data_IF_196151317312
#
_entry.id   IF_196151317312
#
_cell.length_a   1.000
_cell.length_b   1.000
_cell.length_c   1.000
_cell.angle_alpha   90.00
_cell.angle_beta   90.00
_cell.angle_gamma   90.00
#
_symmetry.space_group_name_H-M   'P 1'
#
loop_
_entity.id
_entity.type
_entity.pdbx_description
1 polymer ?
#
# COMPACT_ATOMS: atom_id res chain seq x y z
N UNK A 1 8.44 26.44 -4.92
CA UNK A 1 7.21 26.68 -5.21
C UNK A 1 6.95 25.28 -4.37
N UNK A 2 6.04 25.30 -2.51
CA UNK A 2 5.38 24.34 -2.57
C UNK A 2 5.08 23.21 -2.84
N UNK A 3 5.27 21.88 -3.08
CA UNK A 3 4.68 20.90 -3.76
C UNK A 3 3.18 20.60 -3.45
N UNK A 4 2.19 20.15 -4.32
CA UNK A 4 0.76 20.51 -4.23
C UNK A 4 0.62 19.30 -2.94
N UNK A 5 -0.18 19.61 -2.06
CA UNK A 5 -1.01 18.83 -0.98
C UNK A 5 -1.51 17.56 -1.59
N UNK A 6 -0.46 16.50 -1.67
CA UNK A 6 -1.16 15.28 -2.08
C UNK A 6 -2.71 14.38 -1.26
N UNK A 7 -2.42 14.72 -0.16
CA UNK A 7 -3.75 13.97 0.99
C UNK A 7 -2.76 13.85 2.12
N UNK A 8 -4.02 12.39 2.82
CA UNK A 8 -3.54 11.94 4.04
C UNK A 8 -3.62 10.86 3.80
N UNK A 9 -2.89 10.13 4.93
CA UNK A 9 -2.63 8.76 4.78
C UNK A 9 -2.80 8.54 6.46
N UNK A 10 -3.95 7.54 6.57
CA UNK A 10 -4.21 7.00 7.82
C UNK A 10 -4.13 5.54 8.11
N UNK A 11 -3.31 5.11 8.82
CA UNK A 11 -2.91 4.00 9.37
C UNK A 11 -3.23 3.12 10.39
N UNK A 12 -3.77 2.18 10.10
CA UNK A 12 -4.93 1.33 11.51
C UNK A 12 -3.72 0.67 12.44
N UNK A 13 -2.64 0.78 13.14
CA UNK A 13 -1.61 0.56 13.59
C UNK A 13 -2.18 -0.74 14.54
N UNK A 14 -3.27 -1.09 15.07
CA UNK A 14 -3.35 -1.93 15.93
C UNK A 14 -4.13 -3.40 14.94
N UNK A 15 -4.43 -3.09 13.77
CA UNK A 15 -4.71 -3.59 12.75
C UNK A 15 -3.39 -4.59 11.83
N UNK A 16 -2.58 -3.22 11.80
CA UNK A 16 -1.16 -3.50 11.01
C UNK A 16 -0.61 -4.57 11.85
N UNK A 17 -0.45 -4.59 13.05
CA UNK A 17 -0.07 -4.83 13.87
C UNK A 17 0.06 -6.72 13.59
N UNK A 18 -1.37 -6.99 13.69
CA UNK A 18 -1.98 -7.98 13.95
C UNK A 18 -2.01 -8.77 12.11
N UNK A 19 -2.04 -8.14 11.31
CA UNK A 19 -2.08 -8.76 10.10
C UNK A 19 -0.21 -9.00 9.85
N UNK A 20 0.67 -7.96 10.42
CA UNK A 20 2.14 -8.54 10.28
C UNK A 20 2.64 -9.72 11.14
N UNK A 21 1.63 -9.84 11.82
CA UNK A 21 1.89 -11.38 12.77
C UNK A 21 1.29 -12.47 11.85
N UNK A 22 0.18 -12.22 11.40
CA UNK A 22 -0.34 -13.64 10.46
C UNK A 22 0.70 -13.62 8.98
N UNK A 23 0.89 -12.71 8.48
CA UNK A 23 1.82 -12.96 7.09
C UNK A 23 2.84 -13.31 7.76
N UNK A 24 3.71 -13.32 8.94
CA UNK A 24 5.02 -13.69 8.98
C UNK A 24 5.68 -12.95 8.87
N UNK A 25 5.70 -11.48 8.59
CA UNK A 25 6.93 -10.30 8.53
C UNK A 25 6.83 -9.21 9.53
N UNK A 26 7.74 -8.68 9.68
CA UNK A 26 8.13 -7.40 11.02
C UNK A 26 6.85 -6.61 10.43
N UNK A 27 6.55 -5.52 11.39
CA UNK A 27 5.69 -4.50 11.57
C UNK A 27 6.06 -3.60 10.43
N UNK A 28 7.61 -3.09 11.01
CA UNK A 28 7.59 -2.29 10.08
C UNK A 28 8.21 -2.43 8.54
N UNK A 29 8.07 -3.56 8.17
CA UNK A 29 7.87 -3.82 6.48
C UNK A 29 6.43 -3.81 6.43
N UNK A 30 5.54 -4.46 7.22
CA UNK A 30 4.17 -3.60 6.66
C UNK A 30 3.65 -2.51 6.85
N UNK A 31 4.68 -1.39 7.33
CA UNK A 31 4.17 0.10 7.80
C UNK A 31 4.74 0.65 6.46
N UNK A 32 6.03 -0.05 5.94
CA UNK A 32 6.55 0.45 4.75
C UNK A 32 5.48 0.25 3.23
N UNK A 33 5.01 -0.74 3.44
CA UNK A 33 4.04 -1.07 2.00
C UNK A 33 3.15 -0.39 2.34
N UNK A 34 2.42 -0.38 3.54
CA UNK A 34 1.15 0.79 3.62
C UNK A 34 1.52 1.83 3.48
N UNK A 35 2.48 2.51 3.68
CA UNK A 35 2.83 4.19 3.44
C UNK A 35 3.42 3.82 1.89
N UNK A 36 3.65 3.19 1.27
CA UNK A 36 4.06 2.81 -0.43
C UNK A 36 3.01 3.04 -0.82
N UNK A 37 1.56 1.76 -0.81
CA UNK A 37 0.63 1.41 -1.38
C UNK A 37 -0.51 2.90 -1.53
N UNK A 38 -0.49 3.36 0.28
CA UNK A 38 -1.31 4.80 0.13
C UNK A 38 -0.54 5.99 -0.67
N UNK A 39 1.06 6.41 -0.91
CA UNK A 39 1.12 6.79 -1.72
C UNK A 39 1.23 7.07 -2.88
N UNK A 40 1.30 5.78 -3.43
CA UNK A 40 0.82 5.31 -4.48
C UNK A 40 -1.02 5.94 -5.05
N UNK A 41 -1.43 5.58 -3.92
CA UNK A 41 -2.96 5.83 -4.37
C UNK A 41 -3.24 7.42 -4.55
N UNK A 42 -2.62 7.95 -3.84
CA UNK A 42 -2.14 9.40 -3.62
C UNK A 42 -1.85 10.20 -4.89
N UNK A 43 -1.01 9.17 -5.62
CA UNK A 43 -0.55 9.86 -7.23
C UNK A 43 -1.35 9.11 -7.80
N UNK A 44 -2.33 8.61 -8.11
CA UNK A 44 -3.09 8.60 -9.06
C UNK A 44 -2.79 7.23 -9.55
N UNK A 45 -1.90 6.10 -8.85
CA UNK A 45 -2.08 4.40 -9.26
C UNK A 45 -3.20 3.95 -8.70
N UNK A 46 -3.71 2.95 -9.28
CA UNK A 46 -5.29 2.40 -8.81
C UNK A 46 -4.95 0.53 -9.18
N UNK A 47 -5.61 0.10 -8.42
CA UNK A 47 -5.83 -1.46 -8.73
C UNK A 47 -7.26 -1.96 -8.62
N UNK A 48 -8.09 -0.87 -9.60
CA UNK A 48 -9.05 -1.29 -9.77
C UNK A 48 -9.38 -2.15 -11.36
N UNK A 49 -8.76 -2.77 -11.31
CA UNK A 49 -8.32 -3.68 -12.69
C UNK A 49 -7.44 -4.28 -12.98
N UNK A 50 -6.96 -6.00 -13.65
CA UNK A 50 -6.20 -6.53 -14.00
C UNK A 50 -4.81 -5.51 -14.39
N UNK A 51 -5.22 -4.47 -15.39
CA UNK A 51 -3.99 -3.90 -15.99
C UNK A 51 -3.01 -2.76 -15.26
N UNK A 52 -4.01 -1.74 -14.57
CA UNK A 52 -4.20 -0.45 -13.13
C UNK A 52 -2.82 -1.47 -12.01
N UNK A 53 -3.70 -2.88 -11.63
CA UNK A 53 -2.81 -4.01 -10.84
C UNK A 53 -2.11 -3.61 -11.00
N UNK A 54 -1.50 -4.04 -12.06
CA UNK A 54 -0.36 -5.05 -13.04
C UNK A 54 0.47 -3.72 -12.82
N UNK A 55 0.58 -2.52 -13.02
CA UNK A 55 1.46 -1.15 -13.17
C UNK A 55 1.43 -1.36 -11.77
N UNK A 56 0.72 -1.24 -10.64
CA UNK A 56 0.34 -0.43 -9.37
C UNK A 56 1.71 -1.54 -8.79
N UNK A 57 1.32 -2.77 -8.42
CA UNK A 57 2.51 -4.08 -7.94
C UNK A 57 3.53 -3.43 -8.67
N UNK A 58 4.18 -3.74 -9.47
CA UNK A 58 5.39 -3.55 -9.98
C UNK A 58 6.40 -2.26 -9.66
N UNK A 59 5.52 -1.01 -9.41
CA UNK A 59 5.64 -0.16 -9.05
C UNK A 59 6.21 -0.15 -7.84
N UNK A 60 5.33 -0.64 -6.51
CA UNK A 60 5.24 -1.15 -5.19
C UNK A 60 6.66 -2.26 -5.19
N UNK A 61 6.46 -2.79 -5.51
CA UNK A 61 7.94 -3.97 -5.72
C UNK A 61 9.40 -3.08 -6.12
N UNK A 62 9.35 -2.66 -7.28
CA UNK A 62 10.28 -1.46 -7.58
C UNK A 62 10.74 -0.40 -6.08
N UNK A 63 9.96 0.22 -5.98
CA UNK A 63 10.54 1.04 -4.33
C UNK A 63 10.65 0.26 -2.85
N UNK A 64 9.66 -0.80 -3.21
CA UNK A 64 10.16 -1.76 -1.74
C UNK A 64 11.74 -2.49 -2.14
N UNK A 65 11.61 -2.74 -3.32
CA UNK A 65 13.32 -3.38 -3.48
C UNK A 65 14.51 -1.96 -3.31
N UNK A 66 13.97 -0.87 -3.32
CA UNK A 66 15.05 0.28 -3.67
C UNK A 66 15.45 0.52 -2.13
N UNK A 67 14.12 0.46 -1.17
CA UNK A 67 14.36 0.75 -0.08
C UNK A 67 14.96 -1.30 0.94
N UNK A 68 15.49 -1.92 0.32
CA UNK A 68 16.25 -3.32 0.65
C UNK A 68 15.27 -3.57 1.26
N UNK A 69 13.52 -3.90 0.85
CA UNK A 69 12.71 -4.88 1.78
C UNK A 69 12.33 -5.88 0.38
N UNK A 70 13.36 -7.09 0.41
CA UNK A 70 12.81 -7.92 -0.56
C UNK A 70 12.08 -9.26 -0.31
N UNK A 71 11.69 -9.30 0.69
CA UNK A 71 10.57 -10.59 1.28
C UNK A 71 9.32 -10.67 1.82
N UNK A 72 9.05 -9.55 1.72
CA UNK A 72 7.59 -8.96 2.04
C UNK A 72 6.48 -10.10 1.07
N UNK A 73 5.84 -10.92 1.69
CA UNK A 73 4.53 -10.93 1.33
C UNK A 73 3.90 -10.28 1.02
N UNK A 74 3.25 -9.87 -0.55
CA UNK A 74 2.54 -8.43 -0.82
C UNK A 74 1.05 -9.31 -0.33
N UNK A 75 0.41 -8.45 0.66
CA UNK A 75 -1.16 -8.99 0.73
C UNK A 75 -1.77 -8.75 -0.55
N UNK A 76 -2.97 -10.11 -1.13
CA UNK A 76 -3.74 -10.29 -2.05
C UNK A 76 -4.66 -9.21 -1.55
N UNK A 77 -4.89 -8.09 -2.02
CA UNK A 77 -5.74 -7.00 -2.53
C UNK A 77 -6.79 -7.67 -3.30
N UNK A 78 -8.07 -8.13 -3.02
CA UNK A 78 -9.17 -8.10 -4.03
C UNK A 78 -9.10 -7.00 -4.91
N UNK A 79 -9.54 -7.66 -6.43
CA UNK A 79 -9.76 -6.88 -7.63
C UNK A 79 -11.11 -6.06 -6.75
N UNK A 80 -11.57 -4.51 -7.19
CA UNK A 80 -12.55 -4.07 -7.05
C UNK A 80 -12.53 -3.94 -5.71
N UNK A 81 -11.95 -3.75 -4.91
CA UNK A 81 -12.28 -2.66 -3.64
C UNK A 81 -12.00 -1.24 -4.03
N UNK A 82 -12.50 -0.38 -4.71
CA UNK A 82 -12.66 1.04 -4.59
C UNK A 82 -13.07 1.34 -2.76
N UNK A 83 -12.19 1.99 -2.19
CA UNK A 83 -12.04 2.16 -0.79
C UNK A 83 -12.94 4.00 -1.55
N UNK A 84 -13.93 3.53 -1.56
CA UNK A 84 -15.49 4.43 -1.96
C UNK A 84 -15.61 4.69 0.09
N UNK A 85 -14.93 5.30 0.67
CA UNK A 85 -15.52 5.36 2.18
C UNK A 85 -16.90 5.94 2.42
N UNK A 86 -16.92 4.39 3.01
CA UNK A 86 -18.40 4.48 3.71
C UNK A 86 -18.35 5.79 5.11
N UNK A 87 -18.71 6.90 4.41
CA UNK A 87 -19.02 7.92 5.58
C UNK A 87 -19.98 7.35 5.82
N UNK A 88 -20.10 6.70 7.20
CA UNK A 88 -21.31 6.55 8.45
C UNK A 88 -20.91 6.61 9.28
#
# INVERSE_FOLDING_TARGET
>A
ELQPYLGDLIIALPYTQRHAAELGHSLEDELVLLVIHGTLHLLGYDHDNAENQARMWQKQTELLTALGITKLKIPHFPLGESHEGTAD
#
